data_IF_997313733141
#
_entry.id   IF_997313733141
#
_cell.length_a   1.000
_cell.length_b   1.000
_cell.length_c   1.000
_cell.angle_alpha   90.00
_cell.angle_beta   90.00
_cell.angle_gamma   90.00
#
_symmetry.space_group_name_H-M   'P 1'
#
loop_
_entity.id
_entity.type
_entity.pdbx_description
1 polymer ?
#
# COMPACT_ATOMS: atom_id res chain seq x y z
N UNK A 1 -5.56 24.16 1.52
CA UNK A 1 -5.91 22.59 2.05
C UNK A 1 -5.50 21.68 1.33
N UNK A 2 -4.29 20.86 1.53
CA UNK A 2 -3.32 19.94 0.99
C UNK A 2 -4.60 18.99 0.31
N UNK A 3 -4.05 18.91 -0.67
CA UNK A 3 -5.27 18.08 -1.40
C UNK A 3 -4.13 16.43 -1.71
N UNK A 4 -5.45 15.84 -0.65
CA UNK A 4 -4.60 14.21 -0.81
C UNK A 4 -4.61 13.38 -1.55
N UNK A 5 -3.83 12.59 -2.02
CA UNK A 5 -3.84 11.62 -3.55
C UNK A 5 -4.25 10.21 -2.91
N UNK A 6 -5.17 9.73 -3.35
CA UNK A 6 -5.62 8.51 -3.41
C UNK A 6 -4.09 7.09 -4.17
N UNK A 7 -3.18 6.62 -3.15
CA UNK A 7 -2.03 6.08 -3.78
C UNK A 7 -2.38 4.77 -3.74
N UNK A 8 -2.88 3.81 -2.77
CA UNK A 8 -3.12 2.52 -3.06
C UNK A 8 -4.22 1.71 -2.24
N UNK A 9 -4.91 0.82 -2.74
CA UNK A 9 -6.26 0.45 -2.24
C UNK A 9 -5.78 -1.23 -1.91
N UNK A 10 -5.71 -1.75 -0.71
CA UNK A 10 -5.90 -3.54 -0.69
C UNK A 10 -6.79 -3.55 0.40
N UNK A 11 -7.20 -5.07 -0.02
CA UNK A 11 -7.79 -5.96 1.16
C UNK A 11 -6.86 -6.45 1.87
N UNK A 12 -7.90 -7.05 2.64
CA UNK A 12 -6.89 -8.09 4.03
C UNK A 12 -8.17 -9.02 4.96
N UNK A 13 -8.18 -10.28 5.31
CA UNK A 13 -8.38 -10.96 5.93
C UNK A 13 -8.26 -10.12 8.06
N UNK A 14 -7.13 -9.18 7.74
CA UNK A 14 -6.78 -8.64 9.26
C UNK A 14 -6.40 -7.14 8.59
N UNK A 15 -6.98 -6.20 8.38
CA UNK A 15 -6.28 -4.99 8.05
C UNK A 15 -5.59 -4.24 8.64
N UNK A 16 -5.52 -4.29 10.06
CA UNK A 16 -4.74 -3.93 10.94
C UNK A 16 -3.28 -4.06 10.70
N UNK A 17 -3.11 -5.68 11.13
CA UNK A 17 -1.76 -6.58 11.00
C UNK A 17 -1.09 -6.53 9.94
N UNK A 18 -1.95 -6.43 8.75
CA UNK A 18 -1.58 -6.09 7.33
C UNK A 18 -1.18 -4.89 6.83
N UNK A 19 -1.38 -3.52 7.64
CA UNK A 19 -0.89 -2.04 7.15
C UNK A 19 0.19 -2.26 8.23
N UNK A 20 0.27 -2.62 9.47
CA UNK A 20 1.48 -2.23 10.32
C UNK A 20 2.48 -3.72 9.83
N UNK A 21 2.73 -4.33 9.61
CA UNK A 21 3.28 -5.56 9.68
C UNK A 21 4.19 -5.57 8.50
N UNK A 22 3.10 -5.18 7.34
CA UNK A 22 3.80 -5.73 5.91
C UNK A 22 3.71 -4.66 5.06
N UNK A 23 3.00 -3.30 5.24
CA UNK A 23 3.13 -2.22 4.53
C UNK A 23 4.17 -0.71 5.38
N UNK A 24 3.69 -0.65 6.49
CA UNK A 24 4.43 0.52 7.82
C UNK A 24 6.25 -0.06 7.59
N UNK A 25 6.46 -1.86 8.30
CA UNK A 25 7.48 -2.48 8.71
C UNK A 25 7.94 -3.22 7.88
N UNK A 26 7.48 -3.53 6.29
CA UNK A 26 7.90 -5.09 5.85
C UNK A 26 8.75 -4.46 4.89
N UNK A 27 9.58 -5.38 4.15
CA UNK A 27 10.12 -5.05 2.70
C UNK A 27 9.62 -5.05 1.18
N UNK A 28 10.34 -4.91 0.42
CA UNK A 28 9.42 -5.07 -0.91
C UNK A 28 9.31 -6.50 -1.17
N UNK A 29 9.62 -7.36 -0.75
CA UNK A 29 9.00 -9.08 -0.69
C UNK A 29 8.03 -9.01 -0.23
N UNK A 30 7.40 -8.78 0.87
CA UNK A 30 6.29 -8.92 1.37
C UNK A 30 4.89 -8.12 1.17
N UNK A 31 4.73 -7.20 0.31
CA UNK A 31 3.91 -6.28 0.20
C UNK A 31 4.00 -5.74 -1.18
N UNK A 32 2.67 -6.08 -1.92
CA UNK A 32 2.74 -5.31 -3.42
C UNK A 32 2.79 -4.15 -2.96
N UNK A 33 1.68 -3.06 -2.07
CA UNK A 33 2.12 -1.84 -1.83
C UNK A 33 3.82 -1.29 -2.52
N UNK A 34 4.40 -1.88 -1.50
CA UNK A 34 6.01 -1.52 -1.42
C UNK A 34 6.63 -1.74 -2.58
N UNK A 35 6.33 -3.17 -3.57
CA UNK A 35 6.57 -3.43 -4.68
C UNK A 35 6.26 -2.00 -5.79
N UNK A 36 5.20 -1.74 -5.40
CA UNK A 36 4.79 -0.34 -6.64
C UNK A 36 5.50 0.83 -5.88
N UNK A 37 5.40 0.87 -4.76
CA UNK A 37 5.97 2.07 -4.52
C UNK A 37 7.26 2.52 -4.91
N UNK A 38 8.12 1.50 -4.71
CA UNK A 38 9.64 1.30 -4.74
C UNK A 38 9.71 1.66 -6.54
N UNK A 39 8.85 0.70 -7.63
CA UNK A 39 8.95 1.17 -9.24
C UNK A 39 8.40 2.53 -9.54
N UNK A 40 7.79 2.73 -8.43
CA UNK A 40 7.44 4.27 -9.01
C UNK A 40 8.18 5.61 -8.25
N UNK A 41 9.10 5.00 -7.47
CA UNK A 41 10.21 5.89 -6.86
C UNK A 41 11.26 5.54 -7.85
N UNK A 42 11.34 4.44 -8.80
CA UNK A 42 12.23 4.10 -10.17
C UNK A 42 13.25 3.27 -9.73
N UNK A 43 13.36 2.55 -8.68
CA UNK A 43 13.70 1.61 -7.88
C UNK A 43 13.44 0.25 -8.92
N UNK A 44 15.18 -0.65 -9.55
CA UNK A 44 14.81 -1.54 -10.24
C UNK A 44 14.60 -2.62 -8.82
N UNK A 45 13.56 -4.09 -9.09
CA UNK A 45 13.49 -5.15 -8.12
C UNK A 45 14.33 -6.40 -9.00
N UNK A 46 15.10 -6.76 -8.09
CA UNK A 46 15.98 -7.92 -8.53
C UNK A 46 15.18 -9.49 -7.71
N UNK A 47 14.68 -10.21 -8.71
CA UNK A 47 14.55 -11.88 -7.87
C UNK A 47 15.79 -12.59 -7.73
N UNK A 48 16.30 -13.23 -6.61
CA UNK A 48 17.01 -14.05 -6.25
C UNK A 48 17.01 -15.03 -5.79
N UNK A 49 17.43 -16.18 -6.71
CA UNK A 49 16.91 -17.91 -6.38
C UNK A 49 17.82 -17.97 -4.42
N UNK A 50 17.02 -17.95 -3.50
CA UNK A 50 17.71 -18.34 -2.20
C UNK A 50 18.88 -19.07 -2.18
N UNK A 51 19.58 -19.87 -1.39
CA UNK A 51 20.75 -20.67 -1.22
C UNK A 51 20.14 -21.48 -0.46
N UNK A 52 19.22 -21.17 0.27
CA UNK A 52 18.80 -22.04 1.63
C UNK A 52 17.50 -22.84 0.81
N UNK A 53 17.08 -22.75 -0.15
CA UNK A 53 15.52 -23.19 -0.38
C UNK A 53 15.40 -23.09 -2.21
N UNK A 54 14.42 -23.78 -2.68
CA UNK A 54 14.13 -24.04 -3.73
C UNK A 54 13.05 -22.05 -4.04
N UNK A 55 13.16 -21.49 -3.20
CA UNK A 55 12.54 -20.46 -3.06
C UNK A 55 13.29 -18.89 -3.88
N UNK A 56 12.59 -18.39 -4.14
CA UNK A 56 12.94 -16.98 -4.67
C UNK A 56 12.55 -15.74 -3.88
N UNK A 57 13.67 -14.86 -3.73
CA UNK A 57 13.77 -13.69 -2.48
C UNK A 57 13.27 -12.59 -3.92
N UNK A 58 12.81 -11.39 -3.67
CA UNK A 58 12.53 -10.08 -3.72
C UNK A 58 13.31 -9.16 -3.12
N UNK A 59 14.03 -8.41 -3.83
CA UNK A 59 14.87 -7.13 -3.08
C UNK A 59 14.84 -6.15 -4.20
N UNK A 60 15.24 -4.48 -3.73
CA UNK A 60 15.51 -3.24 -4.17
C UNK A 60 17.17 -3.86 -5.05
N UNK A 61 17.46 -3.43 -6.35
CA UNK A 61 18.42 -3.62 -7.00
C UNK A 61 19.22 -2.52 -6.74
N UNK A 62 19.85 -2.53 -5.54
CA UNK A 62 20.95 -1.63 -4.48
C UNK A 62 22.27 -2.28 -4.70
N UNK A 63 23.39 -1.49 -4.57
CA UNK A 63 24.54 -2.25 -3.35
C UNK A 63 24.23 -2.33 -1.92
N UNK A 64 23.63 -1.47 -1.67
CA UNK A 64 22.88 -1.39 -0.54
C UNK A 64 21.19 -1.69 -0.44
N UNK A 65 20.81 -2.68 -0.48
CA UNK A 65 19.05 -2.41 -0.49
C UNK A 65 18.31 -2.03 0.60
N UNK A 66 19.43 -1.64 2.06
CA UNK A 66 18.22 -1.29 3.15
C UNK A 66 18.16 0.08 3.06
N UNK A 67 18.94 1.03 1.97
CA UNK A 67 18.99 2.19 1.90
C UNK A 67 17.27 2.67 0.60
N UNK A 68 17.07 1.67 -0.05
CA UNK A 68 16.27 2.14 -0.66
C UNK A 68 15.15 1.38 -0.23
N UNK A 69 15.05 0.49 1.00
CA UNK A 69 13.65 -0.03 1.88
C UNK A 69 13.47 1.29 3.06
N UNK A 70 14.65 1.80 3.36
CA UNK A 70 14.64 3.16 4.08
C UNK A 70 13.56 4.06 3.92
N UNK A 71 13.88 4.34 2.31
CA UNK A 71 13.09 5.39 1.95
C UNK A 71 11.97 4.97 1.11
N UNK A 72 11.60 4.15 0.90
CA UNK A 72 9.91 3.19 0.69
C UNK A 72 9.18 3.27 2.24
N UNK A 73 9.90 3.30 3.34
CA UNK A 73 9.29 3.13 4.67
C UNK A 73 9.02 4.54 4.94
N UNK A 74 10.24 5.45 5.32
CA UNK A 74 9.92 6.78 4.98
C UNK A 74 9.10 7.93 4.49
N UNK A 75 8.29 7.04 3.21
CA UNK A 75 6.99 7.58 2.34
C UNK A 75 6.16 7.19 2.83
N UNK A 76 6.22 5.82 3.14
CA UNK A 76 4.75 4.95 3.41
C UNK A 76 4.08 5.31 4.95
N UNK A 77 4.82 5.96 5.61
CA UNK A 77 4.95 5.81 7.31
C UNK A 77 4.45 7.21 7.01
N UNK A 78 4.66 8.55 6.48
CA UNK A 78 4.15 9.94 6.18
C UNK A 78 2.70 9.97 5.93
N UNK A 79 2.25 9.20 5.10
CA UNK A 79 1.38 8.74 4.47
C UNK A 79 -0.13 8.23 5.82
N UNK A 80 -1.25 8.77 5.44
CA UNK A 80 -2.59 8.65 5.94
C UNK A 80 -2.98 7.20 5.66
N UNK A 81 -3.51 6.20 6.40
CA UNK A 81 -4.55 5.33 6.58
C UNK A 81 -5.63 5.71 6.60
N UNK A 82 -6.55 4.89 6.07
CA UNK A 82 -8.22 4.95 6.23
C UNK A 82 -8.38 3.47 5.79
N UNK A 83 -9.59 2.92 6.32
CA UNK A 83 -10.09 1.22 6.47
C UNK A 83 -11.46 1.58 7.08
N UNK A 84 -11.97 0.68 6.34
CA UNK A 84 -13.03 -0.12 6.77
C UNK A 84 -13.61 -1.87 6.87
N UNK A 85 -13.90 -2.48 7.87
CA UNK A 85 -13.92 -3.26 7.92
C UNK A 85 -15.52 -3.91 6.89
N UNK A 86 -15.22 -5.01 6.77
CA UNK A 86 -16.32 -5.70 5.99
C UNK A 86 -16.36 -7.13 6.73
N UNK A 87 -17.54 -7.32 6.24
CA UNK A 87 -18.37 -8.46 7.22
C UNK A 87 -17.82 -10.13 6.90
N UNK A 88 -16.89 -10.33 5.67
CA UNK A 88 -16.38 -10.78 5.16
C UNK A 88 -15.09 -10.95 4.69
N UNK A 89 -14.02 -11.97 4.18
CA UNK A 89 -12.86 -11.89 3.27
C UNK A 89 -13.36 -11.49 1.80
N UNK A 90 -14.53 -12.46 1.49
CA UNK A 90 -15.16 -12.21 0.02
C UNK A 90 -15.69 -10.92 0.11
N UNK A 91 -16.35 -10.15 0.60
CA UNK A 91 -16.87 -9.14 0.65
C UNK A 91 -16.15 -7.89 0.87
N UNK A 92 -14.82 -8.04 1.21
CA UNK A 92 -13.88 -6.85 1.01
C UNK A 92 -12.71 -7.66 0.00
N UNK A 93 -12.77 -8.52 -0.76
CA UNK A 93 -11.93 -8.75 -1.50
C UNK A 93 -12.61 -8.15 -3.02
N UNK A 94 -14.19 -8.20 -3.26
CA UNK A 94 -15.08 -7.98 -4.20
C UNK A 94 -15.21 -6.14 -4.00
N UNK A 95 -15.44 -5.71 -2.76
CA UNK A 95 -15.84 -4.34 -2.61
C UNK A 95 -14.21 -3.46 -2.60
N UNK A 96 -12.99 -4.12 -3.07
CA UNK A 96 -11.78 -3.37 -3.12
C UNK A 96 -11.93 -3.10 -4.60
N UNK A 97 -12.29 -4.13 -5.31
CA UNK A 97 -12.63 -3.94 -6.96
C UNK A 97 -13.37 -2.90 -7.38
N UNK A 98 -14.50 -2.33 -6.54
CA UNK A 98 -15.44 -1.39 -6.24
C UNK A 98 -14.76 0.03 -5.92
N UNK A 99 -14.08 -0.15 -5.04
CA UNK A 99 -13.47 0.97 -4.48
C UNK A 99 -12.12 1.58 -5.53
N UNK A 100 -11.57 0.48 -5.90
CA UNK A 100 -10.28 0.92 -6.95
C UNK A 100 -11.32 1.58 -8.14
N UNK A 101 -12.32 0.94 -8.56
CA UNK A 101 -13.22 1.68 -9.91
C UNK A 101 -13.24 2.95 -8.97
N UNK A 102 -14.24 3.70 -8.19
CA UNK A 102 -14.49 4.63 -7.45
C UNK A 102 -13.43 6.02 -6.94
N UNK A 103 -12.17 5.18 -7.05
CA UNK A 103 -11.34 5.97 -6.29
C UNK A 103 -10.28 6.47 -7.12
N UNK A 104 -10.06 5.62 -7.90
CA UNK A 104 -8.80 5.51 -9.21
C UNK A 104 -7.75 5.63 -8.05
N UNK A 105 -7.14 4.93 -7.85
CA UNK A 105 -5.79 5.05 -6.86
C UNK A 105 -4.76 4.91 -7.81
N UNK A 106 -3.88 6.03 -7.75
CA UNK A 106 -2.22 5.71 -8.25
C UNK A 106 -1.83 4.40 -8.50
N UNK A 107 -1.69 3.79 -7.43
CA UNK A 107 -0.69 2.23 -7.93
C UNK A 107 -1.65 1.37 -8.62
N UNK A 108 -3.12 0.95 -7.91
CA UNK A 108 -3.45 -0.12 -8.20
C UNK A 108 -3.76 -0.05 -10.25
N UNK A 109 -3.13 -0.22 -10.97
CA UNK A 109 -3.04 -0.14 -12.35
C UNK A 109 -4.31 -1.36 -13.11
N UNK A 110 -4.33 -2.31 -12.39
CA UNK A 110 -5.14 -3.54 -12.59
C UNK A 110 -6.58 -3.22 -12.51
N UNK A 111 -7.59 -3.61 -13.08
CA UNK A 111 -9.09 -3.49 -12.51
C UNK A 111 -9.51 -4.94 -12.78
N UNK A 112 -10.32 -5.53 -11.86
CA UNK A 112 -10.98 -6.38 -11.91
C UNK A 112 -12.47 -6.14 -11.69
N UNK A 113 -13.55 -7.29 -12.57
CA UNK A 113 -15.25 -6.66 -12.12
C UNK A 113 -15.43 -6.60 -10.50
N UNK A 114 -16.29 -6.31 -10.15
CA UNK A 114 -16.93 -6.57 -9.03
C UNK A 114 -18.12 -6.75 -9.54
N UNK A 115 -18.98 -7.60 -7.91
CA UNK A 115 -20.87 -7.98 -7.99
C UNK A 115 -21.12 -6.39 -7.93
N UNK A 116 -22.09 -6.33 -9.25
CA UNK A 116 -22.64 -5.33 -10.04
C UNK A 116 -24.17 -5.04 -8.77
N UNK A 117 -24.67 -6.34 -8.55
CA UNK A 117 -25.46 -6.50 -7.19
C UNK A 117 -25.66 -5.50 -6.11
N UNK A 118 -24.49 -5.68 -5.60
CA UNK A 118 -23.95 -5.17 -4.56
C UNK A 118 -23.37 -3.49 -4.77
N UNK A 119 -23.90 -3.04 -5.56
CA UNK A 119 -23.75 -1.59 -5.68
C UNK A 119 -23.99 -0.40 -4.30
N UNK A 120 -25.60 -0.64 -3.71
CA UNK A 120 -25.43 0.17 -2.87
C UNK A 120 -24.97 -0.36 -0.98
N UNK A 121 -24.60 -1.73 -1.15
CA UNK A 121 -23.48 -2.07 0.11
C UNK A 121 -22.04 -1.54 0.02
N UNK A 122 -21.54 -1.65 -1.68
CA UNK A 122 -20.24 -0.81 -1.85
C UNK A 122 -20.14 0.60 -1.51
N UNK A 123 -21.12 1.02 -1.81
CA UNK A 123 -22.02 2.95 -1.57
C UNK A 123 -21.85 2.91 -0.46
N UNK A 124 -22.08 2.33 0.66
CA UNK A 124 -22.61 2.73 2.33
C UNK A 124 -20.55 2.32 2.35
N UNK A 125 -20.19 1.48 2.06
CA UNK A 125 -18.68 1.09 2.63
C UNK A 125 -17.54 2.17 2.28
N UNK A 126 -17.83 2.52 1.25
CA UNK A 126 -17.72 3.56 0.33
C UNK A 126 -17.26 5.14 1.34
N UNK A 127 -18.69 4.86 1.74
CA UNK A 127 -18.92 6.55 2.54
C UNK A 127 -18.35 6.67 3.95
N UNK A 128 -18.37 4.87 4.44
CA UNK A 128 -18.21 4.77 6.05
C UNK A 128 -16.77 4.68 6.02
N UNK A 129 -15.79 4.58 4.62
CA UNK A 129 -14.50 4.72 4.59
C UNK A 129 -13.96 5.43 4.43
N UNK A 130 -14.59 6.78 3.66
CA UNK A 130 -13.83 8.15 3.82
C UNK A 130 -14.70 9.30 4.87
N UNK A 131 -15.52 8.77 5.67
CA UNK A 131 -15.85 9.60 6.84
C UNK A 131 -14.81 8.81 8.38
N UNK A 132 -14.16 7.77 7.56
CA UNK A 132 -12.99 7.12 8.86
C UNK A 132 -11.76 8.29 9.08
N UNK A 133 -11.82 8.15 10.30
CA UNK A 133 -10.10 9.05 10.61
C UNK A 133 -9.13 8.86 9.99
N UNK A 134 -8.15 9.67 9.08
CA UNK A 134 -6.82 9.09 8.77
C UNK A 134 -6.01 8.63 9.76
N UNK A 135 -5.09 8.01 9.67
CA UNK A 135 -4.67 7.16 10.81
C UNK A 135 -2.75 7.34 10.84
N UNK A 136 -2.00 7.52 11.16
CA UNK A 136 -0.65 7.45 11.23
C UNK A 136 0.16 5.89 11.54
N UNK A 137 0.83 5.17 10.92
CA UNK A 137 1.22 3.82 11.04
C UNK A 137 1.49 3.47 12.65
N UNK A 138 1.56 4.46 13.48
CA UNK A 138 2.11 4.67 14.94
C UNK A 138 0.72 4.49 15.80
N UNK A 139 -0.48 5.04 15.15
CA UNK A 139 -2.08 5.39 15.59
C UNK A 139 -2.65 3.41 15.32
N UNK A 140 -2.26 3.06 14.72
CA UNK A 140 -2.90 1.69 14.63
C UNK A 140 -3.11 1.16 15.05
N UNK A 141 -2.35 0.61 16.38
CA UNK A 141 -2.01 -0.31 17.54
C UNK A 141 -3.09 -1.14 17.96
N UNK A 142 -3.93 0.28 18.48
CA UNK A 142 -5.08 -0.28 19.44
C UNK A 142 -6.31 -0.19 18.87
N UNK A 143 -6.58 -0.33 17.31
CA UNK A 143 -8.23 -0.24 16.77
C UNK A 143 -8.21 -1.30 15.87
N UNK A 144 -9.59 -1.46 16.56
CA UNK A 144 -10.43 -2.86 15.61
C UNK A 144 -9.74 -3.30 14.51
N UNK A 145 -9.42 -4.54 13.72
CA UNK A 145 -9.28 -4.98 13.11
C UNK A 145 -10.16 -6.21 12.75
N UNK A 146 -10.17 -6.76 11.33
CA UNK A 146 -10.87 -7.68 11.30
C UNK A 146 -10.55 -7.92 9.42
N UNK A 147 -11.94 -8.45 8.63
CA UNK A 147 -11.79 -8.24 7.18
C UNK A 147 -12.03 -6.74 6.95
N UNK A 148 -11.45 -6.15 6.01
CA UNK A 148 -12.02 -5.41 5.20
C UNK A 148 -11.28 -4.64 3.99
N UNK A 149 -11.00 -3.48 3.73
CA UNK A 149 -10.19 -2.94 2.76
C UNK A 149 -9.71 -1.55 3.79
N UNK A 150 -8.42 -1.14 2.95
CA UNK A 150 -7.82 -0.30 3.43
C UNK A 150 -7.18 0.44 2.20
N UNK A 151 -6.47 1.99 2.35
CA UNK A 151 -6.45 3.10 1.22
C UNK A 151 -5.07 3.73 1.71
N UNK A 152 -4.08 3.98 1.33
CA UNK A 152 -2.81 4.71 1.49
C UNK A 152 -3.84 6.32 0.71
N UNK A 153 -3.61 7.18 1.42
CA UNK A 153 -3.42 8.80 1.46
C UNK A 153 -2.15 9.15 1.68
N UNK A 154 -1.77 10.05 0.65
CA UNK A 154 -0.30 10.56 0.65
C UNK A 154 -0.47 12.61 -0.30
N UNK A 155 0.47 13.44 0.58
CA UNK A 155 0.14 14.54 -0.36
C UNK A 155 1.14 14.89 -2.05
N UNK A 156 1.54 13.75 -1.89
CA UNK A 156 2.34 13.34 -3.20
C UNK A 156 2.44 12.00 -3.49
N UNK A 157 2.91 11.75 -4.97
CA UNK A 157 2.83 10.74 -5.54
C UNK A 157 4.38 10.14 -5.10
N UNK A 158 4.87 8.79 -5.37
CA UNK A 158 5.73 8.23 -4.93
C UNK A 158 7.11 8.48 -5.64
N UNK A 159 7.11 9.05 -7.23
CA UNK A 159 7.63 9.49 -8.02
C UNK A 159 8.25 10.64 -7.70
N UNK A 160 7.40 11.35 -7.10
CA UNK A 160 8.21 12.88 -6.35
C UNK A 160 9.19 12.46 -5.55
N UNK A 161 9.39 11.67 -4.49
CA UNK A 161 10.20 11.56 -3.63
C UNK A 161 11.40 11.58 -3.92
N UNK A 162 12.04 12.99 -3.66
CA UNK A 162 13.48 13.45 -4.42
C UNK A 162 14.63 13.00 -3.88
N UNK A 163 14.31 11.77 -2.81
CA UNK A 163 15.97 11.06 -2.18
C UNK A 163 16.65 10.52 -3.52
N UNK A 164 16.39 10.60 -4.32
CA UNK A 164 17.64 10.45 -5.27
C UNK A 164 18.43 10.85 -6.01
N UNK A 165 18.68 12.27 -6.01
CA UNK A 165 19.72 13.15 -6.22
C UNK A 165 20.84 13.22 -5.24
N UNK A 166 20.51 12.65 -3.87
CA UNK A 166 21.86 12.94 -2.98
C UNK A 166 22.41 12.08 -3.00
N UNK A 167 22.26 10.94 -3.42
CA UNK A 167 23.40 9.63 -3.48
C UNK A 167 23.97 9.79 -4.81
N UNK A 168 23.52 9.58 -5.81
CA UNK A 168 24.05 9.14 -7.24
C UNK A 168 25.47 10.28 -7.07
N UNK A 169 25.42 11.71 -6.71
CA UNK A 169 26.62 12.50 -6.37
C UNK A 169 27.52 12.44 -5.42
N UNK A 170 27.67 11.21 -4.68
CA UNK A 170 28.48 10.65 -3.71
C UNK A 170 29.22 9.50 -4.30
N UNK A 171 28.98 9.18 -5.25
CA UNK A 171 29.89 7.60 -5.71
C UNK A 171 30.29 8.57 -6.81
N UNK A 172 29.98 9.45 -7.94
CA UNK A 172 30.91 10.01 -8.86
C UNK A 172 32.01 11.29 -8.40
#
# INVERSE_FOLDING_TARGET
>A
MERFLVIYIGDSANVIPRIKREHCSGNVEASALRKHVAREMGYKIRKEKRTTSNSYRTRIDLPDPRVGEQQISNYIQSGHWKYVLCKSTDEARDFQWYAIHKLNPLLNKDRKPWNSTKSERYQFLLEQLSKSVPRNCSELRRLDSGPGIYVLYHPRPPSENTSKQKHIEQFE
#
